data_IF_548177503801
#
_entry.id   IF_548177503801
#
_cell.length_a   1.000
_cell.length_b   1.000
_cell.length_c   1.000
_cell.angle_alpha   90.00
_cell.angle_beta   90.00
_cell.angle_gamma   90.00
#
_symmetry.space_group_name_H-M   'P 1'
#
loop_
_entity.id
_entity.type
_entity.pdbx_description
1 polymer ?
#
# COMPACT_ATOMS: atom_id res chain seq x y z
N UNK A 1 17.17 -11.42 15.94
CA UNK A 1 15.83 -11.14 14.84
C UNK A 1 14.78 -10.18 15.60
N UNK A 2 14.74 -9.37 15.01
CA UNK A 2 14.34 -7.87 15.37
C UNK A 2 12.35 -8.40 14.68
N UNK A 3 11.88 -7.84 15.67
CA UNK A 3 10.41 -7.49 15.35
C UNK A 3 9.98 -6.33 15.49
N UNK A 4 9.28 -5.95 13.99
CA UNK A 4 9.21 -4.40 13.93
C UNK A 4 8.00 -4.36 14.21
N UNK A 5 7.39 -3.30 14.32
CA UNK A 5 6.25 -2.75 14.85
C UNK A 5 5.75 -1.33 14.77
N UNK A 6 4.91 -1.21 13.64
CA UNK A 6 4.43 -0.17 13.13
C UNK A 6 3.20 0.35 12.94
N UNK A 7 3.25 1.81 13.93
CA UNK A 7 1.71 2.59 13.73
C UNK A 7 1.62 3.40 13.46
N UNK A 8 0.12 3.64 12.78
CA UNK A 8 -0.04 4.55 11.59
C UNK A 8 -1.50 5.39 12.62
N UNK A 9 -0.85 6.58 12.74
CA UNK A 9 -2.74 7.43 13.10
C UNK A 9 -2.74 8.11 11.60
N UNK A 10 -3.99 8.15 11.21
CA UNK A 10 -4.06 8.77 10.28
C UNK A 10 -2.81 8.38 8.95
N UNK A 11 -2.09 9.74 8.14
CA UNK A 11 -0.87 9.45 7.76
C UNK A 11 0.05 9.62 7.85
N UNK A 12 0.43 9.54 9.62
CA UNK A 12 1.38 9.42 10.33
C UNK A 12 1.96 8.22 10.64
N UNK A 13 3.61 7.76 10.68
CA UNK A 13 3.98 6.17 10.74
C UNK A 13 5.03 6.32 11.90
N UNK A 14 5.25 5.65 12.71
CA UNK A 14 6.21 5.68 13.87
C UNK A 14 6.55 4.31 13.94
N UNK A 15 7.99 4.25 14.41
CA UNK A 15 8.41 2.70 14.92
C UNK A 15 8.10 2.14 16.47
N UNK A 16 7.77 1.36 17.10
CA UNK A 16 7.48 1.30 18.05
C UNK A 16 8.94 0.28 18.49
N UNK A 17 9.77 0.51 18.74
CA UNK A 17 10.76 0.02 18.87
C UNK A 17 11.44 0.55 20.96
N UNK A 18 11.32 0.05 21.58
CA UNK A 18 11.11 -0.17 23.03
C UNK A 18 12.19 1.09 23.71
N UNK A 19 11.09 1.92 24.17
CA UNK A 19 12.18 3.38 24.38
C UNK A 19 13.30 3.31 25.32
N UNK A 20 13.88 2.03 25.80
CA UNK A 20 14.90 1.78 26.80
C UNK A 20 16.49 2.15 25.72
N UNK A 21 16.89 3.25 25.13
CA UNK A 21 18.20 3.43 24.47
C UNK A 21 18.70 4.59 24.07
N UNK A 22 17.43 5.61 24.49
CA UNK A 22 17.52 7.31 24.05
C UNK A 22 18.55 8.10 24.16
N UNK A 23 19.90 6.97 23.56
CA UNK A 23 21.58 7.79 23.51
C UNK A 23 21.97 7.68 22.13
N UNK A 24 21.65 6.58 21.23
CA UNK A 24 22.33 6.63 19.63
C UNK A 24 21.30 6.47 18.80
N UNK A 25 19.97 7.36 19.22
CA UNK A 25 19.00 6.91 17.72
C UNK A 25 19.02 8.13 16.69
N UNK A 26 20.28 8.54 16.32
CA UNK A 26 20.36 9.93 15.22
C UNK A 26 20.97 9.11 14.06
N UNK A 27 21.58 8.02 13.88
CA UNK A 27 22.47 7.63 12.58
C UNK A 27 21.68 5.92 12.76
N UNK A 28 21.00 5.31 12.51
CA UNK A 28 20.20 4.18 11.83
C UNK A 28 18.46 3.84 11.89
N UNK A 29 18.40 5.72 11.47
CA UNK A 29 16.54 5.53 10.69
C UNK A 29 17.07 4.74 9.27
N UNK A 30 16.72 3.38 9.18
CA UNK A 30 15.80 2.81 8.64
C UNK A 30 14.89 3.43 8.29
N UNK A 31 13.96 4.38 8.24
CA UNK A 31 13.08 4.63 7.79
C UNK A 31 12.27 4.40 7.34
N UNK A 32 10.70 2.99 7.62
CA UNK A 32 9.66 2.91 6.98
C UNK A 32 9.22 4.03 5.71
N UNK A 33 10.03 5.01 5.23
CA UNK A 33 9.56 6.44 4.88
C UNK A 33 7.50 6.57 5.07
N UNK A 34 7.55 7.27 4.18
CA UNK A 34 5.95 7.37 4.40
C UNK A 34 4.72 6.82 3.50
N UNK A 35 4.71 5.06 3.59
CA UNK A 35 4.15 4.54 2.63
C UNK A 35 2.89 4.82 2.51
N UNK A 36 1.96 5.63 3.00
CA UNK A 36 0.57 6.45 2.51
C UNK A 36 0.54 7.09 1.17
N UNK A 37 2.12 8.72 1.68
CA UNK A 37 1.92 9.07 0.21
C UNK A 37 2.53 8.59 -0.83
N UNK A 38 3.38 7.73 -0.46
CA UNK A 38 3.98 6.68 -1.72
C UNK A 38 3.22 6.15 -2.06
N UNK A 39 1.91 5.35 -1.61
CA UNK A 39 0.83 4.65 -2.00
C UNK A 39 -0.04 5.65 -3.12
N UNK A 40 -0.33 6.71 -2.31
CA UNK A 40 -0.80 8.10 -2.80
C UNK A 40 -0.37 8.59 -4.26
N UNK A 41 0.85 9.13 -4.33
CA UNK A 41 1.88 9.56 -5.40
C UNK A 41 1.54 8.06 -6.57
N UNK A 42 2.01 6.96 -6.23
CA UNK A 42 2.01 5.94 -7.23
C UNK A 42 0.29 5.43 -7.75
N UNK A 43 -0.32 5.78 -7.00
CA UNK A 43 -1.88 5.57 -7.44
C UNK A 43 -2.41 7.03 -8.63
N UNK A 44 -1.94 8.12 -8.21
CA UNK A 44 -2.19 9.54 -8.89
C UNK A 44 -1.61 9.51 -10.13
N UNK A 45 -0.11 8.52 -10.13
CA UNK A 45 0.92 8.64 -11.56
C UNK A 45 -0.20 7.26 -12.24
N UNK A 46 -0.49 6.16 -11.84
CA UNK A 46 -1.50 5.34 -12.97
C UNK A 46 -2.90 5.90 -13.08
N UNK A 47 -3.20 6.98 -11.82
CA UNK A 47 -4.83 7.87 -12.75
C UNK A 47 -4.66 8.45 -13.97
N UNK A 48 -3.51 9.03 -13.79
CA UNK A 48 -2.85 10.05 -15.08
C UNK A 48 -2.73 9.30 -16.35
N UNK A 49 -1.91 7.96 -16.29
CA UNK A 49 -1.91 7.22 -17.47
C UNK A 49 -3.21 6.68 -18.16
N UNK A 50 -3.96 6.18 -16.89
CA UNK A 50 -5.49 5.86 -17.47
C UNK A 50 -6.73 7.03 -18.12
N UNK A 51 -6.27 8.10 -17.70
CA UNK A 51 -7.42 9.14 -18.03
C UNK A 51 -7.57 9.23 -19.36
N UNK A 52 -6.68 8.93 -19.93
CA UNK A 52 -7.02 8.34 -21.31
C UNK A 52 -7.46 7.67 -21.94
N UNK A 53 -7.55 6.22 -21.21
CA UNK A 53 -7.30 5.10 -21.88
C UNK A 53 -8.95 4.59 -21.65
N UNK A 54 -8.87 4.89 -19.89
CA UNK A 54 -10.11 3.87 -19.17
C UNK A 54 -10.60 5.49 -18.51
N UNK A 55 -11.28 6.56 -19.37
CA UNK A 55 -11.98 7.73 -18.38
C UNK A 55 -13.81 6.75 -17.74
N UNK A 56 -13.33 6.79 -15.99
CA UNK A 56 -13.95 6.57 -15.46
C UNK A 56 -14.08 5.12 -14.63
N UNK A 57 -12.02 4.94 -14.31
CA UNK A 57 -11.62 3.70 -13.97
C UNK A 57 -11.14 4.62 -12.71
N UNK A 58 -11.41 4.19 -11.15
CA UNK A 58 -10.64 4.89 -10.25
C UNK A 58 -9.48 3.89 -9.79
N UNK A 59 -8.11 4.62 -9.76
CA UNK A 59 -7.21 3.94 -9.17
C UNK A 59 -7.31 3.90 -7.61
N UNK A 60 -7.53 2.87 -6.67
CA UNK A 60 -7.05 3.01 -5.22
C UNK A 60 -5.79 2.43 -4.75
N UNK A 61 -5.31 3.53 -4.03
CA UNK A 61 -4.18 3.07 -3.17
C UNK A 61 -4.43 2.06 -2.02
N UNK A 62 -3.19 1.44 -2.08
CA UNK A 62 -3.14 0.63 -0.73
C UNK A 62 -1.66 0.07 -0.28
N UNK A 63 -1.63 -0.16 1.02
CA UNK A 63 -0.31 -0.50 1.70
C UNK A 63 -0.56 -1.76 1.92
N UNK A 64 0.41 -2.84 1.85
CA UNK A 64 0.48 -4.09 1.97
C UNK A 64 1.76 -4.64 2.88
N UNK A 65 1.80 -5.25 3.85
CA UNK A 65 2.20 -5.73 4.26
C UNK A 65 3.03 -7.53 4.16
N UNK A 66 4.05 -7.44 3.63
CA UNK A 66 4.37 -9.23 3.35
C UNK A 66 5.13 -10.01 4.49
N UNK A 67 5.34 -9.26 5.28
CA UNK A 67 6.63 -9.93 6.19
C UNK A 67 5.38 -10.21 7.69
N UNK A 68 5.37 -11.76 7.64
CA UNK A 68 4.33 -12.16 8.72
C UNK A 68 5.52 -11.73 9.92
N UNK A 69 6.13 -10.82 10.22
CA UNK A 69 6.46 -10.58 11.99
C UNK A 69 6.31 -9.03 12.11
N UNK A 70 5.79 -8.28 10.96
CA UNK A 70 5.35 -7.33 11.41
C UNK A 70 4.12 -6.72 12.33
N UNK A 71 4.19 -6.17 13.04
CA UNK A 71 3.42 -5.85 14.35
C UNK A 71 2.51 -4.62 13.40
N UNK A 72 1.25 -4.24 13.37
CA UNK A 72 0.63 -3.25 13.21
C UNK A 72 -0.22 -2.64 13.95
N UNK A 73 -0.45 -1.04 14.40
CA UNK A 73 -1.04 -0.57 15.18
C UNK A 73 -1.75 0.52 14.13
N UNK A 74 -3.04 0.35 14.09
CA UNK A 74 -3.82 0.73 13.08
C UNK A 74 -5.20 2.28 13.70
N UNK A 75 -5.02 3.18 13.45
CA UNK A 75 -5.91 4.38 14.04
C UNK A 75 -6.09 5.07 12.78
N UNK A 76 -7.62 4.86 12.52
CA UNK A 76 -7.75 5.39 11.07
C UNK A 76 -7.05 5.77 9.90
N UNK A 77 -6.57 4.77 9.01
CA UNK A 77 -5.20 5.43 8.18
C UNK A 77 -6.42 5.71 6.65
N UNK A 78 -5.42 6.71 6.50
CA UNK A 78 -6.62 7.27 4.86
C UNK A 78 -6.67 6.70 3.87
N UNK A 79 -5.77 5.63 3.58
CA UNK A 79 -5.19 4.73 2.97
C UNK A 79 -5.40 3.39 3.61
N UNK A 80 -5.73 2.36 3.22
CA UNK A 80 -6.23 1.12 3.48
C UNK A 80 -4.37 0.54 3.95
N UNK A 81 -4.65 -0.14 5.27
CA UNK A 81 -3.12 -0.91 5.29
C UNK A 81 -3.45 -2.43 5.28
N UNK A 82 -3.00 -3.09 4.99
CA UNK A 82 -3.31 -4.19 5.06
C UNK A 82 -2.42 -5.50 5.09
N UNK A 83 -2.47 -7.13 5.35
CA UNK A 83 -1.20 -7.71 5.92
C UNK A 83 -1.48 -8.52 4.47
N UNK A 84 -0.33 -9.06 3.68
CA UNK A 84 -0.69 -9.89 2.13
C UNK A 84 -1.17 -11.54 2.62
N UNK A 85 -1.08 -12.15 4.33
CA UNK A 85 -1.37 -13.28 4.89
C UNK A 85 -2.56 -13.13 5.36
N UNK A 86 -3.67 -14.11 4.84
CA UNK A 86 -5.38 -13.76 4.69
C UNK A 86 -5.30 -14.76 6.69
N UNK A 87 -4.28 -14.95 7.49
CA UNK A 87 -4.64 -15.72 8.43
C UNK A 87 -4.30 -13.87 9.40
N UNK A 88 -4.11 -12.91 8.38
CA UNK A 88 -4.04 -12.05 9.76
C UNK A 88 -5.28 -11.13 9.44
N UNK A 89 -4.60 -10.32 10.60
CA UNK A 89 -6.12 -8.84 9.98
C UNK A 89 -5.60 -7.56 10.75
N UNK A 90 -5.98 -6.44 9.44
CA UNK A 90 -7.05 -6.60 8.38
C UNK A 90 -6.20 -6.95 7.05
N UNK A 91 -6.44 -8.01 6.39
CA UNK A 91 -6.19 -8.99 5.27
C UNK A 91 -6.32 -8.31 3.96
N UNK A 92 -5.69 -8.54 2.88
CA UNK A 92 -5.78 -8.05 1.31
C UNK A 92 -6.82 -9.44 0.63
N UNK A 93 -6.86 -10.40 1.34
CA UNK A 93 -8.16 -11.27 0.71
C UNK A 93 -9.44 -10.46 0.92
N UNK A 94 -9.74 -10.40 2.09
CA UNK A 94 -11.01 -10.17 2.99
C UNK A 94 -11.15 -8.78 1.85
N UNK A 95 -10.53 -7.89 2.13
CA UNK A 95 -10.43 -6.14 1.30
C UNK A 95 -10.98 -6.93 0.24
N UNK A 96 -10.58 -7.30 -0.52
CA UNK A 96 -10.61 -7.45 -2.41
C UNK A 96 -12.37 -8.20 -2.18
N UNK A 97 -12.10 -8.96 -1.24
CA UNK A 97 -13.71 -9.99 -1.27
C UNK A 97 -15.14 -8.90 -0.65
N UNK A 98 -14.77 -7.64 -0.05
CA UNK A 98 -15.56 -7.25 0.34
C UNK A 98 -15.66 -5.63 -0.60
N UNK A 99 -15.06 -5.83 -1.67
CA UNK A 99 -15.26 -4.64 -2.54
C UNK A 99 -16.70 -5.02 -3.69
N UNK A 100 -17.49 -4.30 -3.97
CA UNK A 100 -18.21 -4.16 -4.88
C UNK A 100 -17.52 -4.83 -6.72
N UNK A 101 -18.23 -5.43 -7.19
CA UNK A 101 -17.54 -5.70 -8.24
C UNK A 101 -17.81 -4.64 -9.51
N UNK A 102 -16.46 -4.36 -9.86
CA UNK A 102 -16.24 -3.40 -10.40
C UNK A 102 -16.11 -3.56 -12.06
N UNK A 103 -16.15 -2.68 -13.13
CA UNK A 103 -15.95 -3.35 -14.36
C UNK A 103 -14.67 -3.49 -14.48
N UNK A 104 -14.24 -4.49 -15.38
CA UNK A 104 -12.92 -4.56 -16.04
C UNK A 104 -12.34 -3.95 -16.81
N UNK A 105 -11.09 -4.41 -17.13
CA UNK A 105 -10.85 -2.83 -18.14
C UNK A 105 -10.83 -4.39 -19.47
N UNK A 106 -11.47 -3.55 -20.87
CA UNK A 106 -10.89 -4.15 -21.71
C UNK A 106 -9.75 -4.40 -22.54
N UNK A 107 -10.02 -5.98 -23.18
CA UNK A 107 -8.07 -6.27 -23.55
C UNK A 107 -7.95 -5.12 -24.04
N UNK A 108 -8.40 -4.11 -25.08
CA UNK A 108 -7.57 -3.23 -25.73
C UNK A 108 -7.75 -2.29 -24.94
N UNK A 109 -8.21 -1.61 -23.71
CA UNK A 109 -7.31 -0.81 -22.73
C UNK A 109 -6.47 -1.34 -21.86
N UNK A 110 -6.30 -2.51 -21.97
CA UNK A 110 -5.28 -3.04 -21.02
C UNK A 110 -3.59 -2.82 -21.99
N UNK A 111 -3.88 -3.43 -22.90
CA UNK A 111 -2.93 -3.38 -24.26
C UNK A 111 -2.44 -1.93 -24.22
N UNK A 112 -3.34 -1.04 -24.40
CA UNK A 112 -2.52 0.58 -24.26
C UNK A 112 -2.35 0.79 -23.03
N UNK A 113 -2.70 0.29 -21.72
CA UNK A 113 -1.88 0.91 -20.88
C UNK A 113 -0.59 -0.05 -20.34
N UNK A 114 -0.78 -0.75 -20.85
CA UNK A 114 1.30 -1.54 -21.10
C UNK A 114 2.02 -0.87 -21.74
N UNK A 115 1.60 -0.41 -23.01
CA UNK A 115 2.26 0.22 -23.78
C UNK A 115 2.51 1.67 -23.36
N UNK A 116 1.77 2.55 -22.56
CA UNK A 116 1.97 3.67 -22.17
C UNK A 116 2.91 3.62 -21.06
N UNK A 117 2.75 2.24 -20.25
CA UNK A 117 3.34 2.72 -18.85
C UNK A 117 4.69 2.10 -18.91
N UNK A 118 5.17 0.65 -20.10
CA UNK A 118 5.94 -0.56 -20.13
C UNK A 118 5.90 -1.40 -19.32
N UNK A 119 4.55 -1.35 -18.52
CA UNK A 119 4.44 -2.77 -17.38
C UNK A 119 3.56 -3.36 -18.26
N UNK A 120 4.19 -4.58 -18.17
CA UNK A 120 3.51 -6.10 -18.46
C UNK A 120 2.39 -6.55 -16.70
N UNK A 121 1.05 -6.92 -16.80
CA UNK A 121 0.69 -8.16 -15.58
C UNK A 121 0.80 -9.13 -16.18
N UNK A 122 2.32 -10.05 -15.11
CA UNK A 122 2.32 -10.86 -15.10
C UNK A 122 1.16 -12.04 -15.00
N UNK A 123 1.35 -12.76 -15.89
CA UNK A 123 -0.34 -13.22 -16.11
C UNK A 123 -0.23 -14.95 -14.77
#
# INVERSE_FOLDING_TARGET
FHFRAYRVDGDQWSTQQAALGRVFSIFRMDNIGNPTLEAVNAAAQIQAALAEIAPGVLVQPLVVFVDPRVTLTLNNPTVPVLYAQSKRQPNIKDYLKALPKGTMLTPEQISAFEHATGITPTS
#
